data_IF_970956889206
#
_entry.id   IF_970956889206
#
_cell.length_a   1.000
_cell.length_b   1.000
_cell.length_c   1.000
_cell.angle_alpha   90.00
_cell.angle_beta   90.00
_cell.angle_gamma   90.00
#
_symmetry.space_group_name_H-M   'P 1'
#
loop_
_entity.id
_entity.type
_entity.pdbx_description
1 polymer ?
#
# COMPACT_ATOMS: atom_id res chain seq x y z
N UNK A 1 -4.46 15.29 -27.89
CA UNK A 1 -4.39 16.12 -27.15
C UNK A 1 -5.16 16.47 -25.87
N UNK A 2 -6.81 16.50 -26.16
CA UNK A 2 -7.49 16.92 -25.64
C UNK A 2 -8.05 15.88 -24.19
N UNK A 3 -7.70 14.68 -24.25
CA UNK A 3 -8.15 13.43 -23.34
C UNK A 3 -6.78 13.70 -22.34
N UNK A 4 -5.47 13.92 -22.30
CA UNK A 4 -4.38 13.98 -21.69
C UNK A 4 -4.78 14.98 -20.63
N UNK A 5 -4.89 16.27 -21.69
CA UNK A 5 -5.55 17.23 -20.75
C UNK A 5 -6.49 17.24 -19.79
N UNK A 6 -7.62 16.45 -19.88
CA UNK A 6 -8.89 16.19 -18.92
C UNK A 6 -8.19 15.29 -17.98
N UNK A 7 -7.63 14.07 -18.19
CA UNK A 7 -6.86 13.26 -17.27
C UNK A 7 -5.72 14.02 -16.49
N UNK A 8 -5.22 15.11 -16.49
CA UNK A 8 -3.75 15.73 -16.30
C UNK A 8 -4.75 16.65 -15.11
N UNK A 9 -5.81 18.07 -15.53
CA UNK A 9 -7.13 18.63 -14.87
C UNK A 9 -7.55 17.68 -13.81
N UNK A 10 -7.89 16.32 -13.89
CA UNK A 10 -8.89 15.51 -13.07
C UNK A 10 -7.64 15.73 -12.12
N UNK A 11 -6.68 15.10 -12.48
CA UNK A 11 -5.48 14.58 -11.30
C UNK A 11 -4.81 15.97 -10.77
N UNK A 12 -4.79 17.02 -11.12
CA UNK A 12 -4.42 18.22 -10.28
C UNK A 12 -5.59 18.73 -9.32
N UNK A 13 -6.96 18.51 -9.80
CA UNK A 13 -8.22 19.07 -8.91
C UNK A 13 -8.16 17.81 -7.64
N UNK A 14 -8.02 16.50 -7.81
CA UNK A 14 -7.56 15.53 -7.01
C UNK A 14 -6.54 16.09 -5.62
N UNK A 15 -5.57 16.34 -6.36
CA UNK A 15 -3.99 16.79 -5.75
C UNK A 15 -4.31 18.01 -5.00
N UNK A 16 -4.93 19.28 -5.48
CA UNK A 16 -5.43 20.40 -4.51
C UNK A 16 -6.08 19.98 -3.26
N UNK A 17 -7.27 19.49 -3.97
CA UNK A 17 -8.12 18.90 -2.95
C UNK A 17 -7.42 18.20 -1.24
N UNK A 18 -6.72 17.07 -1.97
CA UNK A 18 -6.07 16.64 -0.76
C UNK A 18 -4.73 17.55 -0.08
N UNK A 19 -4.31 18.36 -0.82
CA UNK A 19 -3.29 18.99 -0.27
C UNK A 19 -3.83 20.29 1.10
N UNK A 20 -4.43 20.54 0.28
CA UNK A 20 -5.29 22.43 1.39
C UNK A 20 -6.47 22.08 1.98
N UNK A 21 -6.95 20.52 2.06
CA UNK A 21 -7.71 19.97 3.24
C UNK A 21 -6.64 19.20 4.60
N UNK A 22 -7.40 19.66 5.69
CA UNK A 22 -6.71 19.19 6.72
C UNK A 22 -7.65 18.02 6.85
N UNK A 23 -7.28 16.47 7.82
CA UNK A 23 -7.29 15.40 7.38
C UNK A 23 -7.13 14.79 8.75
N UNK A 24 -8.63 14.59 9.53
CA UNK A 24 -8.48 14.48 10.88
C UNK A 24 -8.75 13.00 10.78
N UNK A 25 -7.46 11.99 11.06
CA UNK A 25 -8.08 10.49 11.16
C UNK A 25 -7.99 9.76 12.34
N UNK A 26 -9.44 9.44 12.91
CA UNK A 26 -9.96 8.89 13.59
C UNK A 26 -9.34 7.03 14.00
N UNK A 27 -9.03 6.59 15.10
CA UNK A 27 -8.59 5.63 14.70
C UNK A 27 -9.32 4.61 16.25
N UNK A 28 -10.40 5.13 16.91
CA UNK A 28 -11.20 4.80 17.53
C UNK A 28 -11.70 3.29 17.58
N UNK A 29 -12.10 3.15 16.22
CA UNK A 29 -12.78 1.67 16.13
C UNK A 29 -11.87 0.73 15.87
N UNK A 30 -10.28 0.77 15.61
CA UNK A 30 -9.18 0.04 14.90
C UNK A 30 -8.74 -0.11 16.18
N UNK A 31 -8.78 0.63 17.43
CA UNK A 31 -8.68 0.38 18.42
C UNK A 31 -8.83 -0.57 19.12
N UNK A 32 -10.19 -0.15 19.34
CA UNK A 32 -11.49 -1.28 19.71
C UNK A 32 -11.46 -2.56 19.30
N UNK A 33 -11.42 -2.70 17.95
CA UNK A 33 -11.08 -3.85 17.62
C UNK A 33 -9.54 -4.92 17.86
N UNK A 34 -8.53 -3.95 17.94
CA UNK A 34 -7.50 -3.95 18.52
C UNK A 34 -7.20 -4.98 19.83
N UNK A 35 -8.33 -4.45 20.63
CA UNK A 35 -8.36 -4.45 21.90
C UNK A 35 -9.01 -6.18 21.96
N UNK A 36 -10.26 -6.08 21.18
CA UNK A 36 -11.66 -6.80 21.33
C UNK A 36 -10.43 -8.33 20.83
N UNK A 37 -9.71 -8.11 19.52
CA UNK A 37 -8.63 -9.50 19.47
C UNK A 37 -7.77 -10.14 20.23
N UNK A 38 -7.31 -8.84 20.92
CA UNK A 38 -5.80 -9.55 22.01
C UNK A 38 -6.76 -10.50 23.07
N UNK A 39 -7.87 -10.22 23.26
CA UNK A 39 -8.51 -11.09 24.45
C UNK A 39 -9.14 -12.63 23.47
N UNK A 40 -9.05 -12.68 22.44
CA UNK A 40 -9.03 -13.73 21.79
C UNK A 40 -7.82 -14.87 21.77
N UNK A 41 -8.61 -16.19 21.71
CA UNK A 41 -7.55 -17.56 22.06
C UNK A 41 -6.08 -17.72 20.61
N UNK A 42 -6.47 -16.96 19.41
CA UNK A 42 -6.19 -17.17 18.31
C UNK A 42 -5.07 -15.45 18.10
N UNK A 43 -5.35 -14.89 19.02
CA UNK A 43 -4.61 -13.44 18.88
C UNK A 43 -3.48 -13.58 18.58
N UNK A 44 -2.58 -14.30 18.74
CA UNK A 44 -1.26 -14.97 18.27
C UNK A 44 -1.16 -14.75 16.45
N UNK A 45 -2.18 -15.63 16.19
CA UNK A 45 -2.52 -15.59 14.79
C UNK A 45 -2.65 -14.63 13.88
N UNK A 46 -2.82 -13.18 14.42
CA UNK A 46 -3.40 -12.26 13.88
C UNK A 46 -2.54 -11.23 14.24
N UNK A 47 -1.44 -10.66 13.88
CA UNK A 47 -0.81 -9.49 14.35
C UNK A 47 -1.59 -8.29 13.69
N UNK A 48 -2.18 -7.92 14.87
CA UNK A 48 -2.80 -6.43 15.07
C UNK A 48 -1.69 -4.98 15.36
N UNK A 49 -1.14 -5.27 15.72
CA UNK A 49 0.11 -4.44 15.92
C UNK A 49 1.14 -4.50 15.00
N UNK A 50 1.04 -3.34 14.45
CA UNK A 50 1.84 -2.78 12.98
C UNK A 50 3.27 -2.21 13.69
N UNK A 51 3.52 -1.53 15.02
CA UNK A 51 4.71 -0.35 15.17
C UNK A 51 6.03 -1.44 14.84
N UNK A 52 6.00 -2.25 15.02
CA UNK A 52 7.33 -2.68 14.94
C UNK A 52 7.32 -3.78 13.71
N UNK A 53 6.45 -3.22 12.59
CA UNK A 53 6.77 -4.15 11.02
C UNK A 53 8.00 -3.39 10.57
N UNK A 54 8.93 -4.41 9.93
CA UNK A 54 9.83 -4.39 8.72
C UNK A 54 8.87 -3.33 7.77
N UNK A 55 8.25 -2.22 7.37
CA UNK A 55 7.66 -1.83 6.25
C UNK A 55 8.32 -2.28 4.93
N UNK A 56 9.95 -1.78 4.95
CA UNK A 56 10.57 -2.12 3.99
C UNK A 56 10.91 -3.27 3.35
N UNK A 57 11.02 -4.19 4.41
CA UNK A 57 10.52 -5.80 4.10
C UNK A 57 9.43 -6.36 3.01
N UNK A 58 8.50 -5.63 4.17
CA UNK A 58 6.86 -6.20 3.67
C UNK A 58 6.59 -5.89 2.15
N UNK A 59 6.91 -4.60 2.02
CA UNK A 59 6.70 -3.72 0.52
C UNK A 59 7.47 -4.69 -0.32
N UNK A 60 8.59 -5.17 -0.13
CA UNK A 60 9.45 -5.78 -1.18
C UNK A 60 9.07 -6.96 -0.90
N UNK A 61 8.91 -7.57 -0.27
CA UNK A 61 8.07 -9.52 -0.28
C UNK A 61 6.30 -9.42 -1.33
N UNK A 62 5.66 -8.07 -1.02
CA UNK A 62 4.68 -7.65 -1.28
C UNK A 62 4.90 -7.52 -2.89
N UNK A 63 5.61 -6.65 -3.31
CA UNK A 63 6.21 -6.32 -4.88
C UNK A 63 6.73 -7.04 -5.70
N UNK A 64 7.78 -8.53 -4.97
CA UNK A 64 8.04 -9.57 -5.47
C UNK A 64 6.58 -10.96 -5.41
N UNK A 65 6.06 -10.75 -4.68
CA UNK A 65 4.77 -11.56 -4.56
C UNK A 65 3.99 -11.25 -5.73
N UNK A 66 3.60 -10.09 -5.82
CA UNK A 66 2.72 -9.45 -6.85
C UNK A 66 3.22 -9.95 -8.82
N UNK A 67 4.78 -9.52 -8.66
CA UNK A 67 5.24 -9.90 -10.27
C UNK A 67 5.49 -11.22 -10.27
N UNK A 68 5.74 -12.11 -9.23
CA UNK A 68 5.55 -13.20 -9.70
C UNK A 68 5.12 -14.62 -9.53
N UNK A 69 3.19 -14.06 -8.78
CA UNK A 69 2.11 -14.88 -8.79
C UNK A 69 0.96 -14.16 -9.98
N UNK A 70 0.88 -13.19 -9.71
CA UNK A 70 0.25 -12.12 -10.19
C UNK A 70 0.25 -11.75 -11.37
N UNK A 71 1.14 -11.10 -11.95
CA UNK A 71 2.17 -10.98 -13.86
C UNK A 71 2.59 -11.67 -13.66
N UNK A 72 2.78 -12.65 -13.32
CA UNK A 72 3.12 -13.99 -14.16
C UNK A 72 5.32 -13.85 -14.64
N UNK A 73 5.11 -12.36 -14.39
CA UNK A 73 6.84 -11.68 -15.38
C UNK A 73 8.31 -12.53 -14.63
N UNK A 74 8.95 -13.04 -15.47
CA UNK A 74 10.10 -13.89 -15.01
C UNK A 74 10.63 -13.06 -14.51
N UNK A 75 11.07 -13.31 -13.44
CA UNK A 75 12.20 -12.89 -12.75
C UNK A 75 13.63 -13.06 -13.11
N UNK A 76 13.81 -12.31 -14.50
CA UNK A 76 14.76 -12.72 -15.12
C UNK A 76 15.65 -11.10 -14.54
N UNK A 77 16.94 -11.28 -13.89
CA UNK A 77 17.57 -9.73 -13.45
C UNK A 77 17.98 -9.53 -14.31
N UNK A 78 18.28 -9.76 -14.96
CA UNK A 78 18.99 -9.68 -16.77
C UNK A 78 17.90 -8.68 -17.72
N UNK A 79 16.51 -9.26 -18.01
CA UNK A 79 16.07 -8.53 -18.30
C UNK A 79 15.21 -7.05 -17.57
N UNK A 80 15.16 -7.50 -16.59
CA UNK A 80 14.88 -5.98 -15.84
C UNK A 80 15.92 -5.09 -15.87
N UNK A 81 17.20 -5.64 -15.96
CA UNK A 81 18.43 -4.30 -15.81
C UNK A 81 18.32 -3.58 -17.39
N UNK A 82 17.91 -4.59 -18.71
CA UNK A 82 17.80 -4.16 -20.12
C UNK A 82 16.82 -3.33 -20.17
N UNK A 83 15.36 -3.16 -19.76
CA UNK A 83 14.26 -2.14 -19.67
C UNK A 83 15.04 -0.82 -18.67
N UNK A 84 15.76 -0.99 -18.06
CA UNK A 84 15.79 0.49 -17.43
C UNK A 84 17.39 1.16 -18.42
N UNK A 85 18.19 0.65 -19.62
CA UNK A 85 18.88 0.87 -20.31
C UNK A 85 18.41 1.52 -21.80
#
# INVERSE_FOLDING_TARGET
MMRINRYFNQLLTVLVYFSFHEWSFHRDNVCKMAKDINVLKDSSKVRVDLRDMNWKKYIANYHTGIVKFILKEKSDPIEAARRLS
#
